data_IF_599747931111
#
_entry.id   IF_599747931111
#
_cell.length_a   1.000
_cell.length_b   1.000
_cell.length_c   1.000
_cell.angle_alpha   90.00
_cell.angle_beta   90.00
_cell.angle_gamma   90.00
#
_symmetry.space_group_name_H-M   'P 1'
#
loop_
_entity.id
_entity.type
_entity.pdbx_description
1 polymer ?
#
# COMPACT_ATOMS: atom_id res chain seq x y z
N UNK A 1 -0.68 35.50 35.98
CA UNK A 1 -1.37 34.45 36.54
C UNK A 1 -1.91 33.69 34.84
N UNK A 2 -3.43 34.48 35.35
CA UNK A 2 -4.30 33.94 34.46
C UNK A 2 -4.13 33.96 32.79
N UNK A 3 -3.47 35.12 32.22
CA UNK A 3 -3.15 34.80 30.86
C UNK A 3 -2.14 33.49 30.27
N UNK A 4 -1.35 33.38 31.38
CA UNK A 4 -0.30 32.18 31.19
C UNK A 4 -1.21 30.89 31.06
N UNK A 5 -2.11 30.63 31.68
CA UNK A 5 -2.77 29.52 31.52
C UNK A 5 -3.87 29.07 30.16
N UNK A 6 -4.97 30.50 29.71
CA UNK A 6 -5.19 30.79 28.88
C UNK A 6 -4.54 30.61 27.49
N UNK A 7 -3.26 30.77 27.51
CA UNK A 7 -2.28 30.60 26.34
C UNK A 7 -2.04 28.95 25.99
N UNK A 8 -2.02 28.30 27.08
CA UNK A 8 -2.14 26.23 26.91
C UNK A 8 -3.15 25.94 26.66
N UNK A 9 -4.05 26.48 26.78
CA UNK A 9 -5.75 25.76 26.34
C UNK A 9 -5.79 26.11 25.07
N UNK A 10 -4.75 27.46 24.24
CA UNK A 10 -5.53 27.43 22.77
C UNK A 10 -4.11 26.40 21.72
N UNK A 11 -3.62 25.35 22.24
CA UNK A 11 -2.61 24.06 21.72
C UNK A 11 -3.55 22.95 21.11
N UNK A 12 -4.63 23.10 22.59
CA UNK A 12 -5.48 21.81 21.92
C UNK A 12 -6.45 21.48 21.11
N UNK A 13 -6.34 22.89 20.42
CA UNK A 13 -7.46 22.62 19.32
C UNK A 13 -7.24 22.52 17.83
N UNK A 14 -6.32 21.93 17.59
CA UNK A 14 -5.14 22.09 16.56
C UNK A 14 -5.44 20.07 16.14
N UNK A 15 -6.38 19.56 16.66
CA UNK A 15 -6.52 18.49 15.94
C UNK A 15 -7.59 18.59 15.18
N UNK A 16 -7.73 18.62 14.23
CA UNK A 16 -8.55 19.21 12.44
C UNK A 16 -8.23 17.82 12.42
N UNK A 17 -9.35 16.77 12.25
CA UNK A 17 -9.62 15.68 11.44
C UNK A 17 -9.48 16.49 9.94
N UNK A 18 -8.41 16.16 8.67
CA UNK A 18 -8.35 16.82 7.67
C UNK A 18 -9.63 15.34 6.83
N UNK A 19 -10.89 15.98 6.90
CA UNK A 19 -11.89 15.27 6.08
C UNK A 19 -10.72 15.04 4.87
N UNK A 20 -9.99 13.78 4.75
CA UNK A 20 -10.15 12.87 3.60
C UNK A 20 -10.95 13.18 2.41
N UNK A 21 -10.41 13.69 1.73
CA UNK A 21 -12.12 14.02 0.50
C UNK A 21 -12.33 12.63 0.36
N UNK A 22 -13.87 11.86 -0.41
CA UNK A 22 -14.11 11.39 -0.50
C UNK A 22 -13.26 10.93 -1.86
N UNK A 23 -12.66 9.86 -2.20
CA UNK A 23 -12.10 9.14 -3.43
C UNK A 23 -13.00 8.92 -4.39
N UNK A 24 -13.23 9.43 -5.64
CA UNK A 24 -14.27 8.26 -6.43
C UNK A 24 -13.91 6.75 -6.64
N UNK A 25 -14.43 6.13 -7.16
CA UNK A 25 -14.37 4.75 -7.18
C UNK A 25 -14.07 5.11 -9.20
N UNK A 26 -12.62 4.25 -9.00
CA UNK A 26 -11.91 3.90 -10.19
C UNK A 26 -12.76 3.61 -11.53
N UNK A 27 -12.74 3.99 -12.29
CA UNK A 27 -13.24 3.26 -13.64
C UNK A 27 -13.03 1.84 -13.89
N UNK A 28 -11.84 1.66 -13.45
CA UNK A 28 -11.72 0.01 -14.09
C UNK A 28 -11.34 -0.32 -11.89
N UNK A 29 -12.24 -0.80 -10.98
CA UNK A 29 -11.88 -1.11 -9.85
C UNK A 29 -11.53 -2.61 -9.93
N UNK A 30 -10.54 -2.69 -9.26
CA UNK A 30 -9.18 -3.87 -8.84
C UNK A 30 -10.22 -4.73 -7.80
N UNK A 31 -10.80 -5.48 -7.67
CA UNK A 31 -11.57 -6.40 -6.72
C UNK A 31 -10.56 -6.00 -5.50
N UNK A 32 -11.11 -6.29 -4.32
CA UNK A 32 -10.34 -7.10 -2.92
C UNK A 32 -9.23 -8.33 -3.48
N UNK A 33 -9.58 -9.48 -3.62
CA UNK A 33 -9.18 -10.49 -4.09
C UNK A 33 -8.21 -10.63 -4.60
N UNK A 34 -8.12 -10.02 -6.31
CA UNK A 34 -7.03 -9.59 -7.43
C UNK A 34 -6.15 -8.68 -6.71
N UNK A 35 -6.64 -7.58 -5.67
CA UNK A 35 -5.44 -6.90 -5.33
C UNK A 35 -4.56 -7.23 -4.29
N UNK A 36 -5.23 -7.83 -3.30
CA UNK A 36 -4.23 -8.89 -2.51
C UNK A 36 -3.62 -9.14 -3.53
N UNK A 37 -3.68 -10.61 -4.49
CA UNK A 37 -3.07 -11.28 -5.11
C UNK A 37 -1.55 -10.57 -5.27
N UNK A 38 -1.79 -9.37 -5.76
CA UNK A 38 -0.98 -8.40 -6.56
C UNK A 38 -0.36 -7.70 -5.55
N UNK A 39 -1.11 -7.42 -4.73
CA UNK A 39 0.41 -7.01 -3.51
C UNK A 39 1.00 -7.87 -2.90
N UNK A 40 1.00 -9.19 -2.92
CA UNK A 40 1.44 -10.41 -2.09
C UNK A 40 2.75 -10.89 -3.22
N UNK A 41 2.46 -10.71 -4.47
CA UNK A 41 3.37 -10.73 -5.52
C UNK A 41 4.34 -9.52 -5.67
N UNK A 42 3.71 -8.20 -5.61
CA UNK A 42 4.76 -6.87 -5.64
C UNK A 42 5.60 -6.93 -3.79
N UNK A 43 4.97 -7.46 -3.11
CA UNK A 43 5.85 -7.81 -2.20
C UNK A 43 7.23 -8.87 -2.14
N UNK A 44 6.79 -10.01 -2.79
CA UNK A 44 7.48 -10.54 -3.20
C UNK A 44 8.69 -9.98 -4.10
N UNK A 45 8.69 -9.48 -5.03
CA UNK A 45 9.43 -9.18 -6.37
C UNK A 45 10.13 -8.05 -5.41
N UNK A 46 9.13 -7.10 -4.72
CA UNK A 46 10.67 -6.51 -4.10
C UNK A 46 11.50 -6.90 -2.95
N UNK A 47 10.98 -7.88 -2.25
CA UNK A 47 12.23 -8.46 -1.35
C UNK A 47 13.23 -8.95 -2.65
N UNK A 48 12.69 -9.82 -3.72
CA UNK A 48 13.90 -10.22 -4.37
C UNK A 48 15.11 -9.37 -5.14
N UNK A 49 14.06 -8.16 -5.63
CA UNK A 49 15.38 -7.21 -6.40
C UNK A 49 15.89 -5.96 -5.28
N UNK A 50 15.69 -5.78 -3.83
CA UNK A 50 16.38 -5.66 -2.84
C UNK A 50 17.68 -6.58 -2.63
N UNK A 51 17.32 -7.97 -2.63
CA UNK A 51 18.30 -9.24 -1.93
C UNK A 51 19.36 -9.05 -3.19
N UNK A 52 19.09 -8.59 -4.31
CA UNK A 52 19.94 -9.00 -5.60
C UNK A 52 20.40 -8.01 -6.08
N UNK A 53 19.72 -6.75 -6.27
CA UNK A 53 20.46 -5.24 -6.72
C UNK A 53 20.68 -4.06 -5.19
N UNK A 54 21.97 -4.02 -4.82
CA UNK A 54 22.06 -3.61 -3.50
C UNK A 54 22.26 -1.80 -4.01
N UNK A 55 22.67 -1.90 -5.10
CA UNK A 55 22.95 -0.28 -5.57
C UNK A 55 21.80 0.64 -5.84
N UNK A 56 21.14 1.68 -5.08
CA UNK A 56 19.96 2.36 -5.16
C UNK A 56 19.70 2.85 -6.67
N UNK A 57 20.39 3.36 -7.67
CA UNK A 57 19.89 3.62 -8.74
C UNK A 57 19.23 2.16 -10.10
N UNK A 58 20.15 1.01 -9.57
CA UNK A 58 19.76 0.20 -10.49
C UNK A 58 19.04 -0.66 -9.75
N UNK A 59 18.45 -0.83 -8.46
CA UNK A 59 17.39 -1.14 -7.63
C UNK A 59 16.04 -0.19 -8.46
N UNK A 60 16.16 1.01 -8.23
CA UNK A 60 15.37 1.66 -8.51
C UNK A 60 14.55 1.47 -10.25
N UNK A 61 15.83 1.10 -10.84
CA UNK A 61 15.40 0.78 -12.51
C UNK A 61 14.48 -0.20 -12.29
N UNK A 62 14.85 -1.64 -12.02
CA UNK A 62 15.11 -2.61 -12.23
C UNK A 62 13.54 -3.18 -11.44
N UNK A 63 13.65 -2.11 -10.48
CA UNK A 63 11.81 -2.50 -9.61
C UNK A 63 10.63 -1.78 -10.32
N UNK A 64 10.97 -0.68 -11.20
CA UNK A 64 9.85 -0.01 -12.13
C UNK A 64 10.10 -0.64 -13.01
N UNK A 65 10.74 -1.34 -13.56
CA UNK A 65 10.63 -2.27 -14.97
C UNK A 65 10.08 -3.41 -14.49
N UNK A 66 10.22 -4.27 -13.81
CA UNK A 66 9.44 -5.64 -12.92
C UNK A 66 8.47 -5.38 -12.68
N UNK A 67 7.98 -3.99 -11.79
CA UNK A 67 6.44 -3.87 -11.02
C UNK A 67 5.69 -3.64 -12.66
N UNK A 68 6.02 -2.57 -13.50
CA UNK A 68 5.48 -2.47 -15.05
C UNK A 68 5.12 -4.11 -15.24
N UNK A 69 5.85 -5.02 -15.25
CA UNK A 69 5.89 -6.43 -15.97
C UNK A 69 4.40 -7.38 -15.09
N UNK A 70 5.31 -6.89 -14.03
CA UNK A 70 3.61 -7.27 -13.29
C UNK A 70 2.32 -7.43 -13.49
N UNK A 71 2.24 -5.82 -12.98
CA UNK A 71 0.83 -5.14 -13.19
C UNK A 71 0.21 -6.17 -14.42
N UNK A 72 1.03 -5.36 -15.76
CA UNK A 72 0.57 -6.12 -17.35
C UNK A 72 0.09 -7.40 -17.27
N UNK A 73 0.97 -8.54 -15.99
CA UNK A 73 0.74 -9.86 -16.68
C UNK A 73 -0.88 -10.43 -15.61
N UNK A 74 -1.12 -9.16 -15.02
CA UNK A 74 -2.77 -9.05 -14.23
C UNK A 74 -3.53 -8.17 -15.27
N UNK A 75 -3.03 -7.76 -16.41
CA UNK A 75 -3.82 -6.71 -17.08
C UNK A 75 -4.36 -5.70 -16.07
N UNK A 76 -3.33 -5.01 -15.56
CA UNK A 76 -3.44 -3.16 -14.27
C UNK A 76 -2.33 -2.23 -15.12
N UNK A 77 -3.04 -1.86 -16.00
CA UNK A 77 -2.09 -0.52 -15.86
C UNK A 77 -1.79 0.24 -14.83
N UNK A 78 -0.53 0.63 -15.19
CA UNK A 78 -0.09 1.81 -13.79
C UNK A 78 -1.27 3.16 -13.38
N UNK A 79 -1.90 3.32 -14.24
CA UNK A 79 -2.63 4.23 -13.65
C UNK A 79 -4.06 3.74 -13.19
N UNK A 80 -4.26 2.45 -13.39
CA UNK A 80 -5.61 1.94 -12.76
C UNK A 80 -4.98 1.20 -11.77
N UNK A 81 -3.68 0.93 -11.36
CA UNK A 81 -3.00 0.50 -10.27
C UNK A 81 -3.17 1.97 -8.83
N UNK A 82 -2.72 3.05 -9.46
CA UNK A 82 -2.39 4.22 -8.80
C UNK A 82 -3.78 4.46 -8.74
N UNK A 83 -4.87 4.41 -8.86
CA UNK A 83 -6.02 4.93 -8.47
C UNK A 83 -6.84 3.91 -7.56
N UNK A 84 -6.83 2.88 -8.25
CA UNK A 84 -7.18 1.68 -7.36
C UNK A 84 -6.42 1.89 -5.50
N UNK A 85 -5.59 2.01 -5.57
CA UNK A 85 -4.64 2.39 -4.20
C UNK A 85 -5.07 3.73 -3.29
N UNK A 86 -5.21 4.40 -4.26
CA UNK A 86 -5.68 5.75 -3.71
C UNK A 86 -7.77 5.74 -2.98
N UNK A 87 -8.17 5.24 -4.18
CA UNK A 87 -9.63 5.02 -3.83
C UNK A 87 -8.85 3.64 -2.11
N UNK A 88 -8.90 2.71 -2.61
CA UNK A 88 -8.58 1.69 -1.32
C UNK A 88 -8.28 2.17 0.03
N UNK A 89 -7.13 2.74 -0.11
CA UNK A 89 -5.84 3.58 0.75
C UNK A 89 -6.81 4.77 1.48
N UNK A 90 -8.19 4.98 1.03
CA UNK A 90 -8.73 6.30 1.92
C UNK A 90 -10.05 5.53 2.65
N UNK A 91 -9.91 4.49 2.35
CA UNK A 91 -10.92 3.87 3.32
C UNK A 91 -10.29 2.64 4.24
N UNK A 92 -10.22 3.60 5.35
CA UNK A 92 -8.72 2.65 6.26
C UNK A 92 -9.41 1.36 6.88
N UNK A 93 -10.36 1.06 7.35
CA UNK A 93 -11.04 -0.30 7.34
C UNK A 93 -10.91 -1.11 6.35
N UNK A 94 -10.94 -1.00 5.32
CA UNK A 94 -10.91 -1.74 4.20
C UNK A 94 -9.41 -2.28 3.65
N UNK A 95 -8.68 -1.01 3.58
CA UNK A 95 -7.32 -1.06 3.30
C UNK A 95 -6.23 -2.18 4.39
N UNK A 96 -6.74 -1.92 6.20
CA UNK A 96 -6.06 -2.64 6.62
C UNK A 96 -6.46 -4.19 6.22
N UNK A 97 -7.85 -4.36 6.24
CA UNK A 97 -8.05 -5.96 5.52
C UNK A 97 -7.21 -6.64 4.74
N UNK A 98 -7.34 -5.70 3.92
CA UNK A 98 -6.84 -6.06 2.51
C UNK A 98 -5.06 -6.26 2.78
N UNK A 99 -4.14 -5.76 3.83
CA UNK A 99 -3.28 -5.89 4.47
C UNK A 99 -3.04 -7.00 5.18
N UNK A 100 -3.90 -6.94 5.91
CA UNK A 100 -4.24 -8.78 6.72
C UNK A 100 -4.03 -9.54 5.77
N UNK A 101 -4.63 -9.69 4.68
CA UNK A 101 -5.06 -10.27 3.79
C UNK A 101 -3.68 -11.10 3.32
N UNK A 102 -2.78 -10.01 3.18
CA UNK A 102 -1.68 -10.08 2.22
C UNK A 102 -0.95 -10.14 3.64
N UNK A 103 -0.64 -10.92 4.72
CA UNK A 103 0.31 -10.72 5.54
C UNK A 103 -0.22 -12.61 5.93
N UNK A 104 -1.37 -12.57 5.39
CA UNK A 104 -1.92 -14.15 5.77
C UNK A 104 -0.84 -14.60 5.10
N UNK A 105 -1.70 -14.49 3.42
CA UNK A 105 -0.99 -15.18 2.39
C UNK A 105 0.51 -15.45 2.31
N UNK A 106 1.45 -14.21 2.69
CA UNK A 106 2.61 -14.48 2.58
C UNK A 106 3.13 -15.43 3.90
N UNK A 107 2.62 -15.16 5.20
CA UNK A 107 2.62 -15.94 6.24
C UNK A 107 2.49 -17.50 5.97
N UNK A 108 1.52 -17.73 4.78
CA UNK A 108 1.03 -19.01 5.02
C UNK A 108 1.94 -19.67 3.59
N UNK A 109 2.62 -19.15 2.68
CA UNK A 109 3.54 -19.16 1.83
C UNK A 109 5.22 -19.69 2.35
N UNK A 110 5.20 -18.54 3.21
CA UNK A 110 6.48 -18.95 4.08
C UNK A 110 6.84 -20.69 4.81
N UNK A 111 5.35 -20.78 5.43
CA UNK A 111 5.05 -21.74 6.36
C UNK A 111 5.34 -22.88 5.20
N UNK A 112 4.50 -22.78 4.15
CA UNK A 112 4.76 -23.82 3.56
C UNK A 112 6.11 -24.24 2.96
N UNK A 113 6.88 -23.31 2.62
CA UNK A 113 8.71 -23.33 2.25
C UNK A 113 9.31 -24.37 3.30
N UNK A 114 9.12 -23.76 4.65
CA UNK A 114 9.96 -24.25 5.89
C UNK A 114 9.28 -25.85 6.31
N UNK A 115 8.09 -26.16 6.01
CA UNK A 115 7.65 -27.23 5.98
C UNK A 115 8.36 -28.65 5.16
N UNK A 116 9.22 -27.82 3.81
CA UNK A 116 10.10 -28.89 3.01
C UNK A 116 11.45 -29.07 3.66
#
# INVERSE_FOLDING_TARGET
MIYRIAIVFLFLASCSSSEIGSVDEPDHLINRNKLTTVLVEMVKLEAYVESEYKTVTVYSEIMKKSADSLLNAYDITNKDYEENMEYYGAQHGLMQDINSDVLDELTKELGYLQSK
#
